data_IF_629968315433
#
_entry.id   IF_629968315433
#
_cell.length_a   1.000
_cell.length_b   1.000
_cell.length_c   1.000
_cell.angle_alpha   90.00
_cell.angle_beta   90.00
_cell.angle_gamma   90.00
#
_symmetry.space_group_name_H-M   'P 1'
#
loop_
_entity.id
_entity.type
_entity.pdbx_description
1 polymer ?
#
# COMPACT_ATOMS: atom_id res chain seq x y z
N UNK A 1 -23.43 26.15 -23.46
CA UNK A 1 -22.27 26.36 -24.20
C UNK A 1 -21.27 25.06 -23.99
N UNK A 2 -20.57 24.54 -25.11
CA UNK A 2 -20.28 22.98 -24.63
C UNK A 2 -18.62 23.45 -24.29
N UNK A 3 -18.48 22.01 -22.76
CA UNK A 3 -17.57 22.17 -22.06
C UNK A 3 -15.71 22.34 -23.29
N UNK A 4 -16.15 21.59 -24.11
CA UNK A 4 -15.05 21.79 -25.10
C UNK A 4 -14.97 23.08 -25.36
N UNK A 5 -15.74 24.07 -25.68
CA UNK A 5 -15.59 25.32 -26.32
C UNK A 5 -15.27 26.16 -25.06
N UNK A 6 -15.80 25.69 -24.25
CA UNK A 6 -15.02 26.66 -22.98
C UNK A 6 -13.62 26.19 -22.32
N UNK A 7 -12.77 25.11 -22.40
CA UNK A 7 -11.92 24.38 -22.23
C UNK A 7 -11.13 25.48 -23.63
N UNK A 8 -11.57 25.24 -24.90
CA UNK A 8 -10.69 25.97 -25.42
C UNK A 8 -10.70 27.20 -25.67
N UNK A 9 -11.57 28.00 -25.14
CA UNK A 9 -11.38 29.69 -24.56
C UNK A 9 -10.13 29.64 -23.89
N UNK A 10 -10.52 28.83 -22.46
CA UNK A 10 -9.64 28.94 -21.75
C UNK A 10 -8.19 28.77 -21.98
N UNK A 11 -8.13 27.53 -22.61
CA UNK A 11 -6.41 27.14 -23.25
C UNK A 11 -5.55 28.08 -23.73
N UNK A 12 -6.32 28.85 -24.92
CA UNK A 12 -5.53 29.79 -26.02
C UNK A 12 -5.87 30.95 -25.64
N UNK A 13 -5.97 31.35 -24.45
CA UNK A 13 -4.93 32.83 -23.63
C UNK A 13 -4.25 32.34 -23.52
N UNK A 14 -3.15 33.64 -24.05
CA UNK A 14 -1.96 33.44 -23.63
C UNK A 14 -1.26 33.43 -22.40
N UNK A 15 -1.31 33.73 -21.10
CA UNK A 15 -1.78 33.38 -20.08
C UNK A 15 -1.75 31.98 -19.56
N UNK A 16 -2.88 31.51 -19.75
CA UNK A 16 -3.01 30.10 -19.49
C UNK A 16 -2.26 29.31 -20.07
N UNK A 17 -2.19 29.29 -21.45
CA UNK A 17 -0.99 28.21 -22.26
C UNK A 17 0.17 28.42 -22.10
N UNK A 18 0.75 29.72 -21.71
CA UNK A 18 2.02 29.88 -21.08
C UNK A 18 2.07 29.21 -19.56
N UNK A 19 1.12 29.44 -18.60
CA UNK A 19 0.89 28.36 -17.58
C UNK A 19 0.72 27.21 -17.76
N UNK A 20 -0.02 26.53 -18.41
CA UNK A 20 0.14 25.16 -18.83
C UNK A 20 1.53 24.11 -19.58
N UNK A 21 2.35 25.12 -20.74
CA UNK A 21 3.56 24.81 -20.81
C UNK A 21 4.35 24.23 -19.26
N UNK A 22 4.64 25.46 -18.62
CA UNK A 22 4.98 25.70 -17.42
C UNK A 22 5.06 24.45 -16.38
N UNK A 23 3.70 24.32 -16.42
CA UNK A 23 2.97 23.25 -15.05
C UNK A 23 3.24 21.84 -15.97
N UNK A 24 3.00 21.70 -17.37
CA UNK A 24 3.62 20.27 -17.71
C UNK A 24 5.19 19.77 -17.49
N UNK A 25 6.10 20.50 -17.44
CA UNK A 25 7.11 20.62 -17.19
C UNK A 25 7.81 19.99 -15.46
N UNK A 26 6.33 20.25 -14.92
CA UNK A 26 6.81 20.01 -13.50
C UNK A 26 5.90 19.57 -12.95
N UNK A 27 4.81 18.78 -13.39
CA UNK A 27 3.84 17.67 -13.43
C UNK A 27 4.52 16.41 -12.60
N UNK A 28 4.65 15.86 -13.51
CA UNK A 28 5.62 14.45 -12.69
C UNK A 28 6.71 14.91 -11.03
N UNK A 29 7.04 15.69 -11.16
CA UNK A 29 7.42 16.32 -9.84
C UNK A 29 6.37 16.49 -8.56
N UNK A 30 5.57 16.81 -9.05
CA UNK A 30 4.29 17.32 -8.18
C UNK A 30 3.44 15.72 -7.61
N UNK A 31 3.46 15.42 -8.60
CA UNK A 31 3.01 13.98 -8.75
C UNK A 31 3.42 13.12 -7.46
N UNK A 32 4.71 12.69 -7.90
CA UNK A 32 5.64 11.98 -7.13
C UNK A 32 5.95 12.85 -5.69
N UNK A 33 5.82 14.01 -5.76
CA UNK A 33 5.35 14.57 -3.89
C UNK A 33 4.78 14.39 -3.28
N UNK A 34 3.11 14.98 -4.25
CA UNK A 34 1.76 14.06 -3.57
C UNK A 34 1.69 12.82 -2.92
N UNK A 35 2.36 11.80 -3.53
CA UNK A 35 2.32 10.33 -3.02
C UNK A 35 3.22 10.63 -2.30
N UNK A 36 4.70 10.79 -2.12
CA UNK A 36 5.39 10.92 -0.82
C UNK A 36 4.93 11.49 0.32
N UNK A 37 4.34 12.52 0.35
CA UNK A 37 3.97 13.29 1.18
C UNK A 37 2.54 12.47 1.74
N UNK A 38 2.01 11.94 1.12
CA UNK A 38 0.84 11.14 1.68
C UNK A 38 1.41 9.84 1.95
N UNK A 39 1.87 8.96 1.92
CA UNK A 39 2.54 7.78 2.32
C UNK A 39 3.66 7.69 3.21
N UNK A 40 4.46 8.87 3.62
CA UNK A 40 4.62 9.69 5.19
C UNK A 40 3.62 9.89 5.95
N UNK A 41 2.59 10.64 5.82
CA UNK A 41 1.51 10.79 6.81
C UNK A 41 0.76 9.73 7.09
N UNK A 42 0.87 8.40 6.29
CA UNK A 42 0.22 7.04 6.65
C UNK A 42 0.99 6.23 7.65
N UNK A 43 2.80 6.39 7.36
CA UNK A 43 3.63 5.93 7.92
C UNK A 43 3.64 6.69 9.19
N UNK A 44 3.38 7.80 9.62
CA UNK A 44 2.81 8.42 10.88
C UNK A 44 1.85 7.85 11.92
N UNK A 45 0.86 7.87 11.28
CA UNK A 45 -0.54 7.37 11.64
C UNK A 45 -0.49 6.25 11.88
N UNK A 46 -0.02 5.38 11.01
CA UNK A 46 0.48 3.62 11.72
C UNK A 46 1.69 3.91 12.77
N UNK A 47 2.41 4.06 12.84
CA UNK A 47 3.07 4.30 14.00
C UNK A 47 2.52 4.95 15.69
N UNK A 48 1.53 5.91 15.04
CA UNK A 48 0.94 6.07 15.91
C UNK A 48 -0.26 4.75 16.79
N UNK A 49 -0.47 4.10 15.47
CA UNK A 49 -1.60 3.25 16.53
C UNK A 49 -0.45 1.91 16.49
N UNK A 50 0.91 1.82 16.14
CA UNK A 50 1.40 0.51 16.87
C UNK A 50 2.37 0.81 18.01
N UNK A 51 2.35 1.62 18.33
CA UNK A 51 3.44 2.22 19.29
C UNK A 51 3.13 1.52 20.73
N UNK A 52 1.99 0.80 20.98
CA UNK A 52 2.09 0.09 22.10
C UNK A 52 1.01 -1.12 22.07
N UNK A 53 1.24 -1.62 20.54
CA UNK A 53 0.57 -2.54 20.19
C UNK A 53 1.80 -4.30 20.23
N UNK A 54 1.39 -5.15 19.28
CA UNK A 54 2.04 -6.74 19.25
C UNK A 54 2.50 -6.33 17.58
N UNK A 55 2.23 -5.37 16.87
CA UNK A 55 2.67 -5.10 15.20
C UNK A 55 3.85 -4.27 15.74
N UNK A 56 4.67 -4.44 14.59
CA UNK A 56 6.07 -3.54 14.28
C UNK A 56 5.71 -3.06 12.78
N UNK A 57 5.99 -2.20 12.45
CA UNK A 57 6.04 -1.50 10.65
C UNK A 57 7.63 -1.87 10.51
N UNK A 58 7.33 -2.54 9.43
CA UNK A 58 9.17 -3.18 8.68
C UNK A 58 9.03 -2.08 7.55
N UNK A 59 10.42 -1.48 7.71
CA UNK A 59 11.03 -1.01 6.24
C UNK A 59 12.38 -1.04 5.37
N UNK A 60 12.56 -0.93 4.92
CA UNK A 60 13.46 -1.30 4.23
C UNK A 60 14.25 0.14 4.33
N UNK A 61 15.23 0.11 4.89
CA UNK A 61 16.26 1.68 5.23
C UNK A 61 16.08 2.61 3.89
N UNK A 62 16.36 2.53 2.98
CA UNK A 62 16.01 3.25 1.60
C UNK A 62 14.82 3.14 0.65
N UNK A 63 13.72 2.77 1.27
CA UNK A 63 12.41 2.51 -0.14
C UNK A 63 11.92 3.54 -0.33
N UNK A 64 11.87 4.02 -1.53
CA UNK A 64 11.73 4.80 -2.64
C UNK A 64 10.25 3.70 -3.10
N UNK A 65 9.54 5.16 -2.39
CA UNK A 65 7.91 4.35 -2.97
C UNK A 65 7.37 4.41 -3.96
N UNK A 66 8.70 4.70 -5.47
CA UNK A 66 8.57 4.31 -6.93
C UNK A 66 8.95 3.52 -7.22
N UNK A 67 9.94 2.21 -6.31
CA UNK A 67 10.44 1.20 -7.16
C UNK A 67 9.29 0.49 -7.11
N UNK A 68 9.40 -0.50 -8.46
CA UNK A 68 8.39 -1.54 -8.99
C UNK A 68 7.99 -2.65 -7.84
N UNK A 69 9.04 -2.54 -6.32
CA UNK A 69 8.28 -3.61 -5.25
C UNK A 69 8.09 -2.44 -4.08
N UNK A 70 7.52 -1.49 -4.10
CA UNK A 70 7.43 -0.44 -2.93
C UNK A 70 6.49 -0.99 -1.86
N UNK A 71 6.63 -1.17 -1.24
CA UNK A 71 5.40 -1.92 0.28
C UNK A 71 5.73 -1.33 1.78
N UNK A 72 4.50 -1.29 2.30
CA UNK A 72 4.59 -0.93 3.69
C UNK A 72 4.07 -1.91 4.69
N UNK A 73 4.83 -2.85 5.72
CA UNK A 73 4.25 -3.82 6.12
C UNK A 73 4.02 -3.73 7.47
N UNK A 74 2.89 -4.28 7.95
CA UNK A 74 2.99 -4.66 9.75
C UNK A 74 2.95 -6.00 9.59
N UNK A 75 4.04 -6.50 10.69
CA UNK A 75 4.68 -7.31 11.12
C UNK A 75 4.65 -8.08 12.69
N UNK A 76 4.51 -9.22 12.96
CA UNK A 76 4.67 -9.49 14.56
C UNK A 76 6.40 -9.67 14.51
N UNK A 77 7.05 -9.41 15.45
CA UNK A 77 8.56 -8.89 15.69
C UNK A 77 8.50 -10.92 15.85
N UNK A 78 8.14 -11.89 16.51
CA UNK A 78 8.48 -12.81 16.77
C UNK A 78 8.07 -13.72 15.20
N UNK A 79 7.84 -13.13 14.55
CA UNK A 79 7.71 -13.59 13.28
C UNK A 79 9.03 -13.36 12.31
N UNK A 80 9.39 -12.41 12.88
CA UNK A 80 11.01 -11.91 12.01
C UNK A 80 11.57 -12.88 12.78
N UNK A 81 12.49 -13.50 11.65
CA UNK A 81 14.13 -14.47 11.90
C UNK A 81 15.22 -13.62 11.49
N UNK A 82 15.94 -12.97 11.73
CA UNK A 82 17.32 -11.73 11.72
C UNK A 82 18.52 -12.89 11.26
N UNK A 83 18.22 -14.03 11.64
CA UNK A 83 19.47 -14.98 11.24
C UNK A 83 19.26 -15.56 9.84
N UNK A 84 18.34 -15.59 9.91
CA UNK A 84 17.74 -16.03 7.73
C UNK A 84 17.61 -14.51 6.84
N UNK A 85 17.41 -13.55 7.53
CA UNK A 85 17.18 -12.27 6.28
C UNK A 85 17.93 -12.48 5.07
N UNK A 86 19.11 -13.50 4.62
CA UNK A 86 19.12 -14.11 3.19
C UNK A 86 17.79 -15.30 1.93
N UNK A 87 17.44 -15.60 3.19
CA UNK A 87 16.47 -16.13 2.41
C UNK A 87 14.94 -16.77 3.12
N UNK A 88 15.57 -16.51 4.51
CA UNK A 88 13.34 -16.80 4.57
C UNK A 88 12.72 -15.58 5.51
N UNK A 89 13.91 -14.27 5.61
CA UNK A 89 12.88 -12.80 5.79
C UNK A 89 11.77 -12.69 6.86
N UNK A 90 11.01 -11.58 6.39
CA UNK A 90 9.86 -11.97 7.12
C UNK A 90 8.62 -12.93 6.75
N UNK A 91 8.37 -14.09 7.34
CA UNK A 91 7.53 -14.86 6.51
C UNK A 91 5.98 -14.66 6.38
N UNK A 92 5.60 -13.75 6.95
CA UNK A 92 3.72 -13.11 7.06
C UNK A 92 4.00 -11.74 7.53
N UNK A 93 3.18 -11.43 6.54
CA UNK A 93 2.22 -9.79 7.25
C UNK A 93 1.30 -9.22 6.58
N UNK A 94 0.79 -8.25 6.89
CA UNK A 94 -0.32 -7.20 6.33
C UNK A 94 0.91 -6.54 5.79
N UNK A 95 0.62 -6.11 4.49
CA UNK A 95 1.46 -4.87 3.92
C UNK A 95 0.57 -4.16 2.87
N UNK A 96 0.38 -3.05 2.62
CA UNK A 96 0.68 -2.33 1.26
C UNK A 96 1.24 -2.56 -0.02
N UNK A 97 1.20 -2.75 -1.42
CA UNK A 97 1.81 -2.92 -1.91
C UNK A 97 2.01 -1.67 -3.16
N UNK A 98 2.94 -1.83 -4.45
CA UNK A 98 2.39 -1.05 -5.39
C UNK A 98 2.25 0.60 -4.93
N UNK A 99 2.86 1.43 -3.66
CA UNK A 99 2.33 2.23 -2.98
C UNK A 99 2.54 3.74 -4.48
N UNK A 100 3.27 2.82 -5.68
CA UNK A 100 3.35 4.55 -6.91
C UNK A 100 2.17 4.40 -8.07
N UNK A 101 1.26 3.39 -8.04
CA UNK A 101 0.76 2.88 -9.06
C UNK A 101 -0.81 2.53 -8.77
N UNK A 102 -1.10 1.52 -8.07
CA UNK A 102 -2.18 0.71 -8.47
C UNK A 102 -2.35 -0.10 -7.31
N UNK A 103 -2.25 0.71 -5.67
CA UNK A 103 -2.05 0.69 -4.33
C UNK A 103 -3.42 -0.81 -3.80
N UNK A 104 -2.74 -1.60 -3.37
CA UNK A 104 -3.33 -2.48 -2.64
C UNK A 104 -2.51 -3.36 -1.95
N UNK A 105 -3.31 -3.68 -0.77
CA UNK A 105 -3.31 -4.19 0.94
C UNK A 105 -3.53 -5.89 0.98
N UNK A 106 -3.25 -6.31 1.62
CA UNK A 106 -3.58 -7.66 2.12
C UNK A 106 -2.48 -8.68 3.02
N UNK A 107 -3.35 -10.01 3.28
CA UNK A 107 -1.89 -10.69 3.56
C UNK A 107 -0.13 -11.24 2.65
N UNK A 108 0.35 -10.65 3.12
CA UNK A 108 1.61 -11.15 2.18
C UNK A 108 2.13 -12.23 2.91
N UNK A 109 2.79 -13.87 2.38
CA UNK A 109 3.33 -15.02 2.31
C UNK A 109 4.59 -14.51 1.59
N UNK A 110 6.35 -14.97 2.54
CA UNK A 110 7.36 -15.41 1.66
C UNK A 110 6.71 -16.15 0.80
N UNK A 111 6.79 -16.50 -0.39
CA UNK A 111 6.82 -17.55 -1.07
C UNK A 111 7.93 -18.02 -1.51
N UNK A 112 9.28 -17.99 -1.39
CA UNK A 112 10.33 -18.31 -1.77
C UNK A 112 10.87 -18.94 -0.60
N UNK A 113 10.68 -18.67 0.77
CA UNK A 113 10.67 -19.92 1.77
C UNK A 113 10.63 -21.39 1.67
N UNK A 114 11.70 -21.68 1.98
CA UNK A 114 11.74 -23.51 2.24
C UNK A 114 10.97 -23.65 3.44
N UNK A 115 11.20 -22.81 4.12
CA UNK A 115 11.09 -23.40 5.91
C UNK A 115 9.14 -23.26 6.21
N UNK A 116 8.18 -22.52 5.32
CA UNK A 116 6.73 -22.68 5.55
C UNK A 116 6.17 -23.80 4.25
N UNK A 117 4.91 -24.16 5.02
CA UNK A 117 3.68 -24.87 3.87
C UNK A 117 2.95 -23.50 3.32
N UNK A 118 3.68 -22.94 2.03
CA UNK A 118 3.01 -22.16 1.54
C UNK A 118 1.46 -22.56 0.87
N UNK A 119 1.48 -23.61 0.45
CA UNK A 119 0.39 -24.43 0.12
C UNK A 119 -0.66 -24.24 1.14
N UNK A 120 -0.60 -25.05 1.70
CA UNK A 120 -1.43 -25.07 3.19
C UNK A 120 -1.91 -23.62 3.61
N UNK A 121 -0.71 -22.74 3.79
CA UNK A 121 -1.00 -21.40 4.19
C UNK A 121 -2.20 -20.91 3.45
N UNK A 122 -1.91 -20.55 1.98
CA UNK A 122 -2.71 -20.11 0.88
C UNK A 122 -4.03 -21.18 0.98
N UNK A 123 -4.24 -22.33 1.22
CA UNK A 123 -5.56 -22.61 1.34
C UNK A 123 -6.23 -22.64 2.23
N UNK A 124 -5.87 -21.96 3.65
CA UNK A 124 -6.52 -21.77 4.77
C UNK A 124 -6.94 -20.01 4.31
N UNK A 125 -6.09 -19.25 3.99
CA UNK A 125 -6.22 -17.70 3.65
C UNK A 125 -7.79 -17.66 2.96
N UNK A 126 -7.34 -18.26 1.67
CA UNK A 126 -8.97 -18.10 1.02
C UNK A 126 -9.93 -18.71 1.49
N UNK A 127 -9.91 -19.29 2.98
CA UNK A 127 -11.62 -19.86 3.21
C UNK A 127 -12.13 -19.07 4.19
N UNK A 128 -11.26 -17.86 4.55
CA UNK A 128 -11.40 -16.12 5.37
C UNK A 128 -12.42 -15.82 4.51
N UNK A 129 -13.67 -15.23 5.73
CA UNK A 129 -14.39 -14.61 4.90
C UNK A 129 -13.80 -13.24 4.51
N UNK A 130 -12.70 -12.59 4.67
CA UNK A 130 -12.09 -11.56 4.36
C UNK A 130 -12.11 -11.27 2.98
N UNK A 131 -11.32 -12.46 2.34
CA UNK A 131 -10.32 -12.93 1.42
C UNK A 131 -11.30 -12.87 -0.21
N UNK A 132 -12.74 -12.63 0.16
CA UNK A 132 -14.11 -13.05 -0.66
C UNK A 132 -13.74 -12.02 -2.13
N UNK A 133 -13.04 -10.98 -2.03
CA UNK A 133 -12.18 -10.10 -3.30
C UNK A 133 -11.12 -10.24 -3.74
N UNK A 134 -10.61 -11.41 -3.48
CA UNK A 134 -9.14 -11.80 -4.27
C UNK A 134 -9.62 -11.67 -5.66
N UNK A 135 -8.85 -11.15 -6.65
CA UNK A 135 -8.47 -11.54 -7.79
C UNK A 135 -7.11 -11.58 -8.36
N UNK A 136 -6.69 -13.47 -8.39
CA UNK A 136 -5.96 -13.64 -8.39
C UNK A 136 -4.77 -13.52 -9.58
N UNK A 137 -3.77 -13.00 -9.22
CA UNK A 137 -2.51 -12.44 -9.70
C UNK A 137 -1.36 -13.16 -8.90
N UNK A 138 -0.69 -14.12 -8.86
CA UNK A 138 0.84 -14.57 -9.05
C UNK A 138 2.04 -14.57 -7.67
N UNK A 139 1.48 -13.47 -7.10
CA UNK A 139 1.89 -13.35 -5.49
C UNK A 139 0.89 -13.38 -4.24
N UNK A 140 1.31 -14.05 -3.14
CA UNK A 140 0.18 -14.73 -2.26
C UNK A 140 -0.40 -13.50 -1.69
N UNK A 141 -1.81 -13.36 -2.06
CA UNK A 141 -2.44 -12.05 -1.77
C UNK A 141 -3.85 -11.92 -1.55
N UNK A 142 -4.53 -12.61 -0.77
CA UNK A 142 -5.62 -12.25 -0.63
C UNK A 142 -6.45 -9.99 -0.71
N UNK A 143 -6.91 -9.80 -1.65
CA UNK A 143 -7.44 -8.49 -1.53
C UNK A 143 -8.37 -8.61 -0.81
N UNK A 144 -8.03 -7.31 0.14
CA UNK A 144 -8.69 -7.02 1.00
C UNK A 144 -9.47 -5.42 0.65
N UNK A 145 -9.98 -4.57 0.87
CA UNK A 145 -10.61 -3.15 0.47
C UNK A 145 -10.77 -2.65 -0.74
N UNK A 146 -10.71 -1.47 -0.62
CA UNK A 146 -10.84 -0.27 -2.11
C UNK A 146 -9.35 0.20 -2.36
N UNK A 147 -9.24 0.15 -3.72
CA UNK A 147 -7.75 0.20 -4.65
C UNK A 147 -7.73 1.87 -4.90
N UNK A 148 -6.28 2.51 -3.97
CA UNK A 148 -6.06 3.49 -4.30
C UNK A 148 -5.24 3.59 -6.07
N UNK A 149 -5.42 4.39 -6.57
CA UNK A 149 -5.22 4.36 -8.40
C UNK A 149 -4.40 5.60 -8.23
N UNK A 150 -3.16 5.60 -8.38
CA UNK A 150 -1.98 7.01 -8.66
C UNK A 150 -2.09 7.24 -9.72
N UNK A 151 -2.25 6.11 -10.68
CA UNK A 151 -2.28 6.47 -12.45
C UNK A 151 -3.40 7.03 -13.11
N UNK A 152 -4.00 7.69 -12.34
CA UNK A 152 -5.48 8.45 -12.54
C UNK A 152 -5.28 9.97 -11.73
N UNK A 153 -6.33 11.17 -12.29
CA UNK A 153 -6.01 12.11 -11.79
C UNK A 153 -7.55 11.86 -10.06
N UNK A 154 -8.33 11.15 -10.23
CA UNK A 154 -9.22 10.72 -9.24
C UNK A 154 -8.46 10.08 -7.65
N UNK A 155 -7.61 9.16 -8.17
CA UNK A 155 -7.12 8.59 -6.91
C UNK A 155 -6.05 10.10 -6.18
N UNK A 156 -5.20 10.84 -7.44
CA UNK A 156 -4.85 11.76 -7.00
C UNK A 156 -5.20 12.76 -6.08
N UNK A 157 -6.60 12.93 -6.30
CA UNK A 157 -7.86 14.22 -5.93
C UNK A 157 -7.95 13.77 -4.27
N UNK A 158 -7.67 12.38 -4.18
CA UNK A 158 -8.00 11.93 -2.88
C UNK A 158 -6.66 12.55 -2.01
N UNK A 159 -5.89 12.82 -1.90
CA UNK A 159 -4.61 12.76 -1.17
C UNK A 159 -4.09 14.50 -1.55
N UNK A 160 -4.84 15.10 -1.92
CA UNK A 160 -4.81 16.94 -2.20
C UNK A 160 -4.69 16.65 -0.29
N UNK A 161 -3.78 17.94 -0.40
CA UNK A 161 -3.17 18.72 1.03
C UNK A 161 -4.28 18.91 1.91
N UNK A 162 -6.04 18.85 1.21
CA UNK A 162 -7.15 19.44 1.92
C UNK A 162 -8.02 18.45 2.64
N UNK A 163 -7.73 17.36 2.49
CA UNK A 163 -7.95 15.61 2.40
C UNK A 163 -6.90 14.58 3.21
N UNK A 164 -5.89 15.10 2.43
CA UNK A 164 -4.19 13.90 2.73
C UNK A 164 -4.40 13.51 3.98
N UNK A 165 -4.34 14.32 4.97
CA UNK A 165 -4.05 13.73 6.44
C UNK A 165 -5.60 13.02 7.19
N UNK A 166 -6.66 13.07 6.41
CA UNK A 166 -7.85 12.41 7.29
C UNK A 166 -7.66 11.01 5.77
N UNK A 167 -7.19 11.34 5.03
CA UNK A 167 -7.26 9.53 4.03
C UNK A 167 -6.07 8.97 4.46
N UNK A 168 -4.91 9.59 5.17
CA UNK A 168 -3.97 8.89 5.61
C UNK A 168 -4.06 8.53 6.58
N UNK A 169 -4.77 8.64 8.03
CA UNK A 169 -5.53 7.98 9.02
C UNK A 169 -6.27 7.05 8.70
N UNK A 170 -7.20 7.21 8.07
CA UNK A 170 -7.97 5.69 7.27
C UNK A 170 -7.46 4.99 6.82
N UNK A 171 -6.33 5.23 5.74
CA UNK A 171 -5.24 3.94 4.97
C UNK A 171 -4.56 3.42 6.19
N UNK A 172 -4.25 4.51 7.50
CA UNK A 172 -3.56 3.64 8.29
C UNK A 172 -4.23 2.59 8.84
N UNK A 173 -5.58 2.99 9.78
CA UNK A 173 -6.52 2.88 10.17
C UNK A 173 -7.06 0.82 9.55
N UNK A 174 -7.09 0.82 7.91
CA UNK A 174 -7.67 -0.01 7.35
C UNK A 174 -6.50 -1.08 7.33
N UNK A 175 -5.67 -1.41 7.08
CA UNK A 175 -4.25 -1.96 7.62
C UNK A 175 -4.25 -2.56 8.62
N UNK A 176 -3.96 -1.71 9.86
CA UNK A 176 -4.26 -2.21 11.38
C UNK A 176 -4.93 -3.09 12.22
N UNK A 177 -6.41 -2.75 11.50
CA UNK A 177 -7.73 -3.00 11.94
C UNK A 177 -7.61 -4.34 11.22
N UNK A 178 -7.57 -4.61 9.86
CA UNK A 178 -6.70 -5.66 9.10
C UNK A 178 -5.78 -6.90 10.04
N UNK A 179 -5.30 -6.38 10.22
CA UNK A 179 -3.78 -6.91 11.30
C UNK A 179 -4.62 -7.55 12.05
N UNK A 180 -5.48 -6.31 13.47
CA UNK A 180 -5.88 -6.86 14.42
C UNK A 180 -7.29 -7.94 14.11
N UNK A 181 -8.09 -8.19 13.36
CA UNK A 181 -9.11 -8.69 12.93
C UNK A 181 -8.35 -10.40 12.40
N UNK A 182 -7.24 -10.22 11.77
CA UNK A 182 -6.68 -11.57 11.28
C UNK A 182 -5.61 -12.17 12.02
N UNK A 183 -5.04 -11.72 13.47
CA UNK A 183 -4.14 -11.86 14.58
C UNK A 183 -3.99 -13.83 14.41
N UNK A 184 -4.95 -14.29 15.19
CA UNK A 184 -5.30 -15.27 15.97
C UNK A 184 -4.85 -16.24 14.44
N UNK A 185 -5.62 -15.91 13.22
CA UNK A 185 -5.56 -16.28 12.11
C UNK A 185 -3.77 -16.30 11.15
N UNK A 186 -2.90 -15.49 11.58
CA UNK A 186 -1.72 -14.98 11.03
C UNK A 186 -0.93 -15.96 11.80
N UNK A 187 -1.28 -15.62 13.37
CA UNK A 187 -0.46 -16.78 14.36
C UNK A 187 -0.24 -18.48 14.43
N UNK A 188 -1.58 -18.45 13.63
CA UNK A 188 -1.88 -20.40 13.47
C UNK A 188 -1.06 -20.45 11.66
N UNK A 189 -1.11 -19.63 10.59
CA UNK A 189 -0.28 -19.71 9.47
C UNK A 189 1.05 -19.68 9.76
N UNK A 190 1.86 -18.97 10.90
CA UNK A 190 2.84 -18.80 11.37
C UNK A 190 3.88 -20.11 11.88
N UNK A 191 2.66 -21.13 12.00
CA UNK A 191 2.83 -22.55 12.88
C UNK A 191 3.05 -23.58 11.44
N UNK A 192 3.08 -23.15 10.48
CA UNK A 192 2.51 -24.14 9.18
C UNK A 192 4.08 -24.30 8.44
N UNK A 193 4.60 -25.18 9.32
CA UNK A 193 5.95 -25.05 9.17
C UNK A 193 6.09 -26.15 7.85
N UNK A 194 7.10 -26.64 7.09
CA UNK A 194 7.47 -27.64 6.38
C UNK A 194 7.87 -28.96 6.99
#
# INVERSE_FOLDING_TARGET
MSLENDMYKFLVEDENFNNMVKLRDYYAKVHRRLIQEFWDKVKESLRALTKDSVWEIYEEEDQDYFERWSSMSLYKPKWYNKEAEKEDGIPLCIAWESLNLNTYYGVWINNHSKLWDIASMRDYLKQLPQAKNFKSDNHCWPLFGEELDFTNPDGLRQILPGSRDQRAKEYATLVYDLANELEAHLDKLFKMKS
#
